data_IF_308876241202
#
_entry.id   IF_308876241202
#
_cell.length_a   1.000
_cell.length_b   1.000
_cell.length_c   1.000
_cell.angle_alpha   90.00
_cell.angle_beta   90.00
_cell.angle_gamma   90.00
#
_symmetry.space_group_name_H-M   'P 1'
#
loop_
_entity.id
_entity.type
_entity.pdbx_description
1 polymer ?
#
# COMPACT_ATOMS: atom_id res chain seq x y z
N UNK A 1 -29.86 -53.86 -28.83
CA UNK A 1 -29.11 -52.26 -29.98
C UNK A 1 -29.21 -51.75 -28.61
N UNK A 2 -27.88 -51.17 -28.18
CA UNK A 2 -27.12 -50.36 -28.32
C UNK A 2 -28.06 -48.99 -27.54
N UNK A 3 -27.49 -48.30 -26.32
CA UNK A 3 -26.51 -47.09 -26.40
C UNK A 3 -26.01 -46.87 -24.25
N UNK A 4 -25.37 -47.32 -23.78
CA UNK A 4 -23.53 -46.76 -23.91
C UNK A 4 -23.95 -45.56 -22.88
N UNK A 5 -23.42 -45.60 -21.96
CA UNK A 5 -22.93 -44.43 -20.77
C UNK A 5 -23.15 -42.64 -21.12
N UNK A 6 -23.30 -42.03 -20.28
CA UNK A 6 -22.65 -40.62 -19.90
C UNK A 6 -22.83 -40.04 -19.03
N UNK A 7 -22.01 -40.73 -18.20
CA UNK A 7 -21.51 -39.72 -16.41
C UNK A 7 -21.04 -38.68 -17.36
N UNK A 8 -21.85 -37.45 -17.00
CA UNK A 8 -21.26 -35.98 -16.58
C UNK A 8 -20.72 -35.60 -15.22
N UNK A 9 -19.67 -35.99 -15.48
CA UNK A 9 -18.91 -35.38 -13.91
C UNK A 9 -18.28 -33.74 -14.32
N UNK A 10 -19.49 -33.15 -13.60
CA UNK A 10 -19.04 -31.58 -13.41
C UNK A 10 -17.69 -31.72 -12.21
N UNK A 11 -16.54 -31.43 -13.05
CA UNK A 11 -15.15 -31.08 -12.75
C UNK A 11 -15.74 -29.48 -12.84
N UNK A 12 -16.19 -28.58 -12.14
CA UNK A 12 -15.98 -27.32 -11.50
C UNK A 12 -14.57 -27.20 -11.34
N UNK A 13 -13.54 -27.19 -12.09
CA UNK A 13 -11.87 -26.51 -11.46
C UNK A 13 -11.95 -25.23 -10.55
N UNK A 14 -11.88 -25.93 -9.51
CA UNK A 14 -10.94 -24.75 -8.54
C UNK A 14 -10.22 -24.23 -9.55
N UNK A 15 -11.06 -22.92 -9.59
CA UNK A 15 -9.38 -21.38 -10.24
C UNK A 15 -8.78 -20.79 -8.52
N UNK A 16 -8.01 -21.68 -8.37
CA UNK A 16 -6.97 -21.13 -7.54
C UNK A 16 -6.54 -20.02 -8.13
N UNK A 17 -7.25 -19.08 -8.02
CA UNK A 17 -6.56 -17.38 -7.83
C UNK A 17 -5.35 -17.43 -7.31
N UNK A 18 -4.28 -17.49 -8.00
CA UNK A 18 -2.93 -17.15 -7.65
C UNK A 18 -2.66 -15.87 -7.86
N UNK A 19 -3.02 -15.39 -6.16
CA UNK A 19 -3.15 -13.99 -6.52
C UNK A 19 -1.50 -13.59 -6.51
N UNK A 20 -1.02 -12.80 -7.21
CA UNK A 20 0.00 -12.66 -7.65
C UNK A 20 0.84 -11.92 -6.61
N UNK A 21 1.69 -12.54 -5.59
CA UNK A 21 2.04 -11.57 -4.50
C UNK A 21 3.14 -10.72 -5.11
N UNK A 22 2.34 -9.37 -5.22
CA UNK A 22 3.33 -8.62 -6.12
C UNK A 22 4.76 -8.97 -5.00
N UNK A 23 5.85 -9.34 -5.11
CA UNK A 23 6.92 -9.38 -4.76
C UNK A 23 7.82 -7.81 -4.46
N UNK A 24 7.13 -7.15 -2.94
CA UNK A 24 7.75 -5.99 -2.97
C UNK A 24 9.41 -6.54 -2.84
N UNK A 25 9.81 -5.71 -3.93
CA UNK A 25 11.26 -6.11 -4.21
C UNK A 25 12.09 -5.41 -3.22
N UNK A 26 12.68 -5.50 -2.02
CA UNK A 26 13.71 -4.92 -1.35
C UNK A 26 14.16 -4.10 -1.86
N UNK A 27 13.89 -2.89 -2.47
CA UNK A 27 14.70 -1.65 -2.91
C UNK A 27 15.70 -1.43 -1.79
N UNK A 28 16.62 -1.30 -1.80
CA UNK A 28 17.39 -1.28 -0.66
C UNK A 28 17.41 0.15 -0.89
N UNK A 29 17.21 0.99 -0.39
CA UNK A 29 17.57 2.90 -0.50
C UNK A 29 18.65 3.19 0.56
N UNK A 30 19.83 3.38 -0.33
CA UNK A 30 21.17 3.91 1.01
C UNK A 30 19.66 5.31 2.52
N UNK A 31 19.74 4.25 3.40
CA UNK A 31 19.15 5.90 4.25
C UNK A 31 19.90 6.03 4.59
N UNK A 32 20.34 7.59 3.99
CA UNK A 32 20.95 8.89 5.37
C UNK A 32 20.85 9.34 6.11
N UNK A 33 21.57 9.47 7.13
CA UNK A 33 21.53 10.05 8.39
C UNK A 33 21.73 11.08 8.12
N UNK A 34 20.91 12.58 8.07
CA UNK A 34 21.96 14.16 7.87
C UNK A 34 21.98 14.85 9.56
N UNK A 35 20.88 14.74 10.01
CA UNK A 35 20.68 15.62 11.25
C UNK A 35 20.92 14.54 12.15
N UNK A 36 21.35 15.09 13.51
CA UNK A 36 21.58 14.37 14.81
C UNK A 36 20.31 14.61 15.72
N UNK A 37 18.77 15.12 15.04
CA UNK A 37 17.90 14.58 15.42
C UNK A 37 16.69 14.21 14.42
N UNK A 38 15.83 13.02 14.64
CA UNK A 38 14.75 13.06 13.75
C UNK A 38 13.97 14.64 13.41
N UNK A 39 13.64 14.62 12.03
CA UNK A 39 12.83 16.25 11.69
C UNK A 39 11.59 15.51 11.66
N UNK A 40 10.96 14.32 11.67
CA UNK A 40 9.74 13.83 11.42
C UNK A 40 9.71 12.91 12.76
N UNK A 41 8.88 13.64 14.12
CA UNK A 41 9.15 13.07 15.55
C UNK A 41 8.10 12.46 16.04
N UNK A 42 7.35 12.16 14.79
CA UNK A 42 5.55 12.40 15.44
C UNK A 42 4.63 11.53 14.29
N UNK A 43 4.18 10.44 14.14
CA UNK A 43 3.04 9.76 13.45
C UNK A 43 1.93 10.86 13.16
N UNK A 44 2.07 11.41 13.99
CA UNK A 44 0.55 13.23 13.16
C UNK A 44 1.23 13.99 12.27
N UNK A 45 2.56 14.10 12.48
CA UNK A 45 3.68 14.94 11.41
C UNK A 45 3.91 14.23 10.28
N UNK A 46 4.06 12.75 10.09
CA UNK A 46 4.35 11.97 9.31
C UNK A 46 2.62 11.46 8.39
N UNK A 47 1.41 11.79 9.22
CA UNK A 47 0.30 11.57 8.74
C UNK A 47 0.18 12.82 7.86
N UNK A 48 0.48 14.13 8.05
CA UNK A 48 -0.16 15.38 7.73
C UNK A 48 0.73 15.90 6.65
N UNK A 49 2.38 14.92 6.31
CA UNK A 49 3.16 15.20 5.59
C UNK A 49 2.45 14.36 4.24
N UNK A 50 1.98 12.76 4.46
CA UNK A 50 1.45 12.02 3.31
C UNK A 50 0.28 12.80 2.84
N UNK A 51 -0.97 13.14 3.83
CA UNK A 51 -2.11 13.68 3.28
C UNK A 51 -1.69 14.98 2.12
N UNK A 52 -0.79 15.66 2.61
CA UNK A 52 -0.20 16.97 1.53
C UNK A 52 0.34 16.44 0.11
N UNK A 53 0.79 15.59 0.05
CA UNK A 53 1.46 15.38 -0.75
C UNK A 53 0.90 14.04 -1.58
N UNK A 54 0.03 13.51 -1.36
CA UNK A 54 -0.98 13.02 -1.93
C UNK A 54 -2.55 13.59 -1.95
N UNK A 55 -2.66 14.81 -1.69
CA UNK A 55 -3.74 15.75 -2.19
C UNK A 55 -3.40 16.47 -3.15
N UNK A 56 -2.26 17.18 -3.35
CA UNK A 56 -1.33 17.46 -4.19
C UNK A 56 -1.25 16.22 -5.86
N UNK A 57 -1.35 15.06 -4.89
CA UNK A 57 -0.48 14.37 -6.59
C UNK A 57 -1.48 13.33 -6.88
N UNK A 58 -2.59 13.26 -6.10
CA UNK A 58 -3.66 12.27 -6.65
C UNK A 58 -4.89 13.14 -6.29
N UNK A 59 -4.85 14.61 -7.42
CA UNK A 59 -6.31 15.33 -7.40
C UNK A 59 -7.79 14.58 -7.53
N UNK A 60 -7.58 13.72 -8.33
CA UNK A 60 -9.03 13.22 -8.22
C UNK A 60 -9.52 11.82 -7.71
N UNK A 61 -9.12 12.00 -6.37
CA UNK A 61 -8.79 11.12 -5.47
C UNK A 61 -9.28 12.30 -3.89
N UNK A 62 -10.25 11.90 -3.60
CA UNK A 62 -10.70 12.58 -2.36
C UNK A 62 -10.05 11.78 -1.22
N UNK A 63 -8.58 12.52 -0.95
CA UNK A 63 -7.67 11.79 -0.21
C UNK A 63 -8.21 12.09 1.28
N UNK A 64 -9.16 13.25 2.03
CA UNK A 64 -9.98 13.05 3.36
C UNK A 64 -10.85 11.81 3.79
N UNK A 65 -11.23 11.02 2.51
CA UNK A 65 -12.23 10.09 2.75
C UNK A 65 -11.07 8.78 3.19
N UNK A 66 -10.04 8.97 3.29
CA UNK A 66 -8.93 7.49 3.35
C UNK A 66 -8.09 7.59 4.90
N UNK A 67 -8.97 8.59 5.77
CA UNK A 67 -8.69 9.14 7.11
C UNK A 67 -9.15 8.50 7.71
N UNK A 68 -8.73 7.29 8.88
CA UNK A 68 -7.23 7.43 9.28
C UNK A 68 -6.34 6.65 9.15
N UNK A 69 -5.46 7.48 8.43
CA UNK A 69 -4.02 6.80 7.73
C UNK A 69 -3.43 5.84 8.96
N UNK A 70 -3.02 4.85 8.69
CA UNK A 70 -2.31 3.65 9.48
C UNK A 70 -0.93 4.12 9.09
N UNK A 71 -0.30 4.91 10.57
CA UNK A 71 1.20 5.21 10.81
C UNK A 71 1.90 4.43 11.57
N UNK A 72 3.02 3.98 11.10
CA UNK A 72 3.74 2.92 11.58
C UNK A 72 5.42 3.07 11.33
N UNK A 73 6.47 2.94 12.22
CA UNK A 73 8.00 2.85 12.45
C UNK A 73 8.28 1.10 11.51
N UNK A 74 8.85 1.33 10.77
CA UNK A 74 9.78 0.27 10.22
C UNK A 74 11.12 0.59 9.75
N UNK A 75 11.79 -0.52 9.29
CA UNK A 75 13.29 -0.76 9.58
C UNK A 75 14.04 0.29 10.56
N UNK A 76 13.48 -0.82 11.44
CA UNK A 76 14.57 0.00 13.22
C UNK A 76 14.24 0.66 13.68
N UNK A 77 12.90 1.81 12.85
CA UNK A 77 12.25 3.21 13.77
C UNK A 77 12.90 4.13 12.89
N UNK A 78 13.64 3.68 11.98
CA UNK A 78 13.80 5.02 10.57
C UNK A 78 13.15 5.36 9.92
N UNK A 79 12.17 4.48 9.17
CA UNK A 79 11.23 5.23 8.21
C UNK A 79 9.87 5.09 8.96
N UNK A 80 9.25 6.12 8.36
CA UNK A 80 8.11 5.80 8.86
C UNK A 80 6.75 5.64 7.37
N UNK A 81 6.24 4.59 7.63
CA UNK A 81 5.50 4.11 7.03
C UNK A 81 4.09 4.48 6.96
N UNK A 82 3.45 5.25 6.06
CA UNK A 82 1.86 5.76 5.93
C UNK A 82 1.13 5.16 5.32
N UNK A 83 -0.07 4.59 5.41
CA UNK A 83 -0.66 3.59 4.53
C UNK A 83 -2.53 4.59 4.58
N UNK A 84 -3.10 4.76 3.76
CA UNK A 84 -4.22 5.34 3.21
C UNK A 84 -5.18 4.46 2.53
N UNK A 85 -6.29 4.04 3.39
CA UNK A 85 -7.36 2.79 2.17
C UNK A 85 -8.50 3.69 1.67
N UNK A 86 -8.52 3.71 0.37
CA UNK A 86 -10.25 3.60 0.09
C UNK A 86 -10.91 3.26 0.31
N UNK A 87 -11.95 3.91 1.17
CA UNK A 87 -13.29 3.33 1.66
C UNK A 87 -14.36 2.78 0.68
N UNK A 88 -14.24 3.07 -0.47
CA UNK A 88 -14.65 2.34 -1.60
C UNK A 88 -14.77 1.33 -1.97
N UNK A 89 -16.37 0.33 -1.76
CA UNK A 89 -16.13 -1.05 -1.81
C UNK A 89 -16.57 -1.51 -2.73
N UNK A 90 -16.03 -2.78 -3.64
CA UNK A 90 -15.91 -3.63 -4.63
C UNK A 90 -14.81 -3.67 -5.82
N UNK A 91 -14.87 -4.00 -6.76
CA UNK A 91 -14.18 -4.20 -8.04
C UNK A 91 -13.21 -2.90 -9.04
N UNK A 92 -14.28 -1.63 -8.10
CA UNK A 92 -14.09 -0.62 -9.17
C UNK A 92 -12.94 0.30 -8.99
N UNK A 93 -12.37 0.51 -7.78
CA UNK A 93 -11.55 1.44 -7.01
C UNK A 93 -11.21 1.36 -5.86
N UNK A 94 -10.82 0.29 -5.45
CA UNK A 94 -10.34 -0.33 -4.13
C UNK A 94 -8.50 0.04 -4.38
N UNK A 95 -7.94 0.41 -3.58
CA UNK A 95 -6.77 1.19 -3.74
C UNK A 95 -6.12 1.22 -2.12
N UNK A 96 -4.96 1.51 -2.12
CA UNK A 96 -4.28 1.04 -1.07
C UNK A 96 -2.89 1.82 -1.35
N UNK A 97 -2.95 3.21 -0.77
CA UNK A 97 -1.76 4.00 -0.97
C UNK A 97 -0.28 4.17 0.35
N UNK A 98 0.67 3.71 0.08
CA UNK A 98 2.02 3.49 0.61
C UNK A 98 3.11 4.97 0.15
N UNK A 99 3.50 5.37 1.29
CA UNK A 99 4.47 6.42 1.24
C UNK A 99 5.39 6.06 2.82
N UNK A 100 6.67 5.94 2.18
CA UNK A 100 7.58 5.75 2.68
C UNK A 100 9.02 7.23 3.46
N UNK A 101 9.05 7.54 4.48
CA UNK A 101 9.38 8.75 4.73
C UNK A 101 10.48 8.09 5.50
N UNK A 102 11.71 8.90 5.35
CA UNK A 102 13.15 8.67 6.28
C UNK A 102 12.39 9.83 7.52
N UNK A 103 12.68 9.23 8.72
CA UNK A 103 12.15 9.93 9.86
C UNK A 103 13.43 10.93 10.02
N UNK A 104 14.67 10.81 9.94
CA UNK A 104 15.56 11.82 9.74
C UNK A 104 15.78 12.38 8.98
N UNK A 105 15.31 12.60 7.83
CA UNK A 105 15.70 13.16 6.71
C UNK A 105 14.48 14.22 6.46
N UNK A 106 12.98 13.42 6.32
CA UNK A 106 11.48 13.96 5.75
C UNK A 106 11.50 13.31 4.68
N UNK A 107 12.21 12.85 3.86
CA UNK A 107 12.65 12.43 2.87
C UNK A 107 11.54 11.55 2.16
N UNK A 108 11.04 11.64 0.99
CA UNK A 108 9.75 10.72 0.34
C UNK A 108 10.82 9.60 -0.16
N UNK A 109 11.31 8.35 0.69
CA UNK A 109 11.73 6.97 -0.67
C UNK A 109 11.23 6.65 -1.14
N UNK A 110 9.69 6.36 -0.74
CA UNK A 110 9.02 5.71 -2.05
C UNK A 110 7.60 6.26 -1.98
N UNK A 111 6.49 6.34 -2.66
CA UNK A 111 5.07 6.58 -2.65
C UNK A 111 4.50 5.58 -4.05
N UNK A 112 3.51 4.90 -3.31
CA UNK A 112 3.16 3.64 -4.79
C UNK A 112 1.86 3.68 -3.84
N UNK A 113 1.04 2.86 -4.88
CA UNK A 113 -0.66 2.41 -4.53
C UNK A 113 -0.73 0.86 -4.90
N UNK A 114 -1.19 0.18 -4.31
CA UNK A 114 -1.78 -0.94 -4.37
C UNK A 114 -2.98 -0.90 -4.92
N UNK A 115 -3.45 -1.96 -6.40
CA UNK A 115 -4.98 -1.95 -6.70
C UNK A 115 -5.65 -3.13 -6.74
#
# INVERSE_FOLDING_TARGET
MKRTLFLISLLFLNCSSHKKDSKLEHVTFPLVERYGIDLIRSEELASKIAEAIWTEKYINDDIQLYKPFTVKLINDGKIWEVIGNSPLKGNVHKREYHMLINKNTGEVLRNYVIK
#
